data_IF_696413132713
#
_entry.id   IF_696413132713
#
_cell.length_a   1.000
_cell.length_b   1.000
_cell.length_c   1.000
_cell.angle_alpha   90.00
_cell.angle_beta   90.00
_cell.angle_gamma   90.00
#
_symmetry.space_group_name_H-M   'P 1'
#
loop_
_entity.id
_entity.type
_entity.pdbx_description
1 polymer ?
#
# COMPACT_ATOMS: atom_id res chain seq x y z
N UNK A 1 6.57 -5.93 -12.49
CA UNK A 1 5.45 -7.25 -12.38
C UNK A 1 4.61 -7.41 -10.92
N UNK A 2 3.42 -7.72 -11.75
CA UNK A 2 2.01 -7.40 -10.97
C UNK A 2 1.74 -8.82 -10.57
N UNK A 3 0.90 -8.63 -9.44
CA UNK A 3 0.70 -10.32 -9.06
C UNK A 3 -0.86 -9.90 -8.25
N UNK A 4 -1.50 -11.00 -8.72
CA UNK A 4 -2.72 -10.98 -7.54
C UNK A 4 -2.49 -11.19 -6.10
N UNK A 5 -2.29 -10.51 -5.16
CA UNK A 5 -2.77 -10.53 -3.85
C UNK A 5 -3.85 -10.82 -3.11
N UNK A 6 -4.16 -11.67 -2.10
CA UNK A 6 -5.48 -11.57 -0.94
C UNK A 6 -4.90 -10.65 0.04
N UNK A 7 -6.28 -9.82 0.11
CA UNK A 7 -6.23 -8.66 1.37
C UNK A 7 -6.01 -9.10 2.33
N UNK A 8 -7.10 -10.18 2.62
CA UNK A 8 -6.57 -11.24 3.40
C UNK A 8 -6.02 -12.50 3.23
N UNK A 9 -5.03 -12.96 3.61
CA UNK A 9 -4.09 -14.11 3.23
C UNK A 9 -5.06 -15.56 3.73
N UNK A 10 -5.23 -16.47 2.66
CA UNK A 10 -5.47 -17.73 2.82
C UNK A 10 -5.19 -18.12 4.42
N UNK A 11 -3.66 -18.28 4.70
CA UNK A 11 -3.23 -19.04 5.72
C UNK A 11 -4.48 -17.66 6.88
N UNK A 12 -5.35 -17.08 7.28
CA UNK A 12 -6.35 -16.37 7.67
C UNK A 12 -7.34 -16.92 7.45
N UNK A 13 -7.51 -17.28 6.27
CA UNK A 13 -9.35 -18.11 6.65
C UNK A 13 -9.62 -17.25 4.74
N UNK A 14 -9.19 -16.50 4.40
CA UNK A 14 -9.83 -15.14 3.24
C UNK A 14 -9.45 -16.30 1.89
N UNK A 15 -10.53 -16.13 1.26
CA UNK A 15 -11.11 -16.72 0.53
C UNK A 15 -10.96 -16.03 -1.15
N UNK A 16 -10.39 -16.93 -2.15
CA UNK A 16 -10.05 -16.70 -3.13
C UNK A 16 -11.46 -16.05 -4.47
N UNK A 17 -11.86 -14.36 -3.72
CA UNK A 17 -12.82 -14.05 -4.05
C UNK A 17 -12.57 -12.82 -4.58
N UNK A 18 -13.42 -11.83 -5.75
CA UNK A 18 -13.03 -10.47 -6.27
C UNK A 18 -12.34 -9.39 -4.99
N UNK A 19 -13.70 -9.44 -4.67
CA UNK A 19 -14.04 -8.76 -2.91
C UNK A 19 -11.88 -8.70 -1.93
N UNK A 20 -11.77 -10.25 -1.95
CA UNK A 20 -10.73 -10.15 -1.33
C UNK A 20 -9.21 -10.45 -2.12
N UNK A 21 -9.46 -10.05 -3.27
CA UNK A 21 -8.25 -9.62 -4.00
C UNK A 21 -8.07 -8.49 -4.59
N UNK A 22 -6.62 -8.16 -5.11
CA UNK A 22 -6.14 -7.15 -5.47
C UNK A 22 -4.97 -7.28 -6.60
N UNK A 23 -4.70 -6.27 -7.02
CA UNK A 23 -3.08 -6.38 -7.53
C UNK A 23 -2.28 -5.54 -6.64
N UNK A 24 -1.16 -6.23 -6.80
CA UNK A 24 0.26 -6.02 -5.80
C UNK A 24 1.51 -6.08 -6.63
N UNK A 25 2.47 -4.96 -6.23
CA UNK A 25 3.41 -5.13 -6.78
C UNK A 25 4.13 -6.65 -6.06
N UNK A 26 4.96 -7.34 -6.86
CA UNK A 26 5.80 -8.74 -6.46
C UNK A 26 6.56 -8.47 -5.19
N UNK A 27 6.99 -7.47 -4.96
CA UNK A 27 7.99 -6.91 -3.98
C UNK A 27 7.34 -6.65 -2.52
N UNK A 28 6.13 -5.55 -2.96
CA UNK A 28 5.19 -4.96 -1.92
C UNK A 28 4.29 -6.48 -1.45
N UNK A 29 3.76 -7.20 -2.10
CA UNK A 29 3.33 -8.69 -1.72
C UNK A 29 3.89 -9.47 -0.91
N UNK A 30 5.52 -9.19 -1.52
CA UNK A 30 6.26 -10.24 -0.06
C UNK A 30 6.41 -9.46 1.44
N UNK A 31 6.26 -8.28 0.80
CA UNK A 31 6.99 -7.64 2.45
C UNK A 31 5.31 -8.10 3.31
N UNK A 32 4.67 -7.76 2.69
CA UNK A 32 2.93 -7.91 3.20
C UNK A 32 2.93 -9.17 3.44
N UNK A 33 3.56 -10.34 2.93
CA UNK A 33 3.00 -12.07 3.25
C UNK A 33 2.27 -11.91 3.56
N UNK A 34 1.92 -12.70 5.06
CA UNK A 34 0.22 -12.96 5.09
C UNK A 34 -0.02 -11.82 6.74
N UNK A 35 0.53 -10.66 6.06
CA UNK A 35 -0.06 -10.12 7.77
C UNK A 35 -1.41 -8.79 6.63
N UNK A 36 -1.94 -8.64 8.25
CA UNK A 36 -3.19 -7.92 7.55
C UNK A 36 -3.61 -6.76 8.14
N UNK A 37 -2.76 -6.83 9.50
CA UNK A 37 -2.17 -5.64 10.08
C UNK A 37 -0.87 -5.24 10.67
N UNK A 38 -0.41 -4.29 11.16
CA UNK A 38 0.84 -4.17 12.05
C UNK A 38 0.58 -2.91 13.44
N UNK A 39 1.42 -2.99 14.12
CA UNK A 39 1.30 -2.11 15.10
C UNK A 39 1.43 -0.80 14.13
N UNK A 40 1.22 0.41 14.57
CA UNK A 40 1.55 1.63 14.17
C UNK A 40 3.05 2.05 15.50
N UNK A 41 3.83 3.00 14.73
CA UNK A 41 4.67 3.20 15.82
C UNK A 41 4.33 3.98 16.35
N UNK A 42 3.31 5.46 16.00
CA UNK A 42 3.57 6.35 16.60
C UNK A 42 2.60 6.13 17.90
N UNK A 43 1.62 5.74 17.75
CA UNK A 43 0.37 5.41 18.80
C UNK A 43 0.30 3.74 19.37
N UNK A 44 1.23 2.96 19.02
CA UNK A 44 1.45 1.82 19.22
C UNK A 44 0.42 1.13 19.11
N UNK A 45 -0.86 1.23 18.78
CA UNK A 45 -2.20 0.40 18.41
C UNK A 45 -2.12 -0.71 17.01
N UNK A 46 -2.71 -1.54 17.20
CA UNK A 46 -2.47 -2.80 16.43
C UNK A 46 -3.40 -1.68 15.47
N UNK A 47 -2.79 -1.32 14.18
CA UNK A 47 -3.82 -0.70 12.80
C UNK A 47 -4.13 -1.60 11.22
N UNK A 48 -4.65 -1.49 11.16
CA UNK A 48 -4.61 -2.71 9.57
C UNK A 48 -4.17 -2.10 8.70
N UNK A 49 -4.16 -3.00 7.50
CA UNK A 49 -3.45 -2.52 6.29
C UNK A 49 -4.18 -1.63 5.31
N UNK A 50 -4.02 -1.07 4.77
CA UNK A 50 -5.25 -0.26 3.91
C UNK A 50 -5.72 -1.58 2.41
N UNK A 51 -6.73 -1.35 2.79
CA UNK A 51 -7.52 -2.12 1.77
C UNK A 51 -8.58 -1.38 1.12
N UNK A 52 -7.67 -1.87 -0.46
CA UNK A 52 -7.88 -1.28 -1.58
C UNK A 52 -9.31 -1.42 -2.38
N UNK A 53 -10.11 -2.32 -1.65
CA UNK A 53 -11.36 -2.87 -1.80
C UNK A 53 -12.23 -2.14 -1.14
N UNK A 54 -12.41 -1.35 -0.06
CA UNK A 54 -12.68 -0.59 1.31
C UNK A 54 -12.23 0.71 1.20
N UNK A 55 -11.23 0.90 1.28
CA UNK A 55 -10.46 2.47 1.43
C UNK A 55 -9.88 2.71 0.15
N UNK A 56 -10.61 4.36 0.55
CA UNK A 56 -10.41 5.37 -0.42
C UNK A 56 -8.61 6.15 -0.34
N UNK A 57 -8.25 5.85 -1.67
CA UNK A 57 -7.05 6.49 -1.24
C UNK A 57 -6.00 7.75 -1.16
N UNK A 58 -7.33 8.59 -1.70
CA UNK A 58 -6.93 9.97 -0.88
C UNK A 58 -7.07 10.46 0.45
N UNK A 59 -7.72 9.71 0.99
CA UNK A 59 -8.06 9.48 2.50
C UNK A 59 -6.69 9.25 3.02
N UNK A 60 -6.12 7.94 2.96
CA UNK A 60 -4.91 7.46 4.08
C UNK A 60 -3.27 8.39 3.10
N UNK A 61 -3.20 8.03 1.75
CA UNK A 61 -2.20 8.89 1.23
C UNK A 61 -2.04 10.12 0.09
N UNK A 62 -1.27 10.69 0.14
CA UNK A 62 -0.65 11.47 -0.84
C UNK A 62 0.75 11.36 -1.33
N UNK A 63 0.87 11.75 -2.78
CA UNK A 63 1.83 11.80 -3.33
C UNK A 63 2.22 13.06 -3.65
N UNK A 64 3.82 13.14 -2.88
CA UNK A 64 4.35 14.31 -3.38
C UNK A 64 5.14 14.63 -4.80
N UNK A 65 5.31 15.71 -5.33
CA UNK A 65 6.30 15.81 -6.25
C UNK A 65 7.74 15.24 -6.25
N UNK A 66 8.22 14.77 -5.12
CA UNK A 66 9.28 14.13 -5.23
C UNK A 66 9.08 12.56 -5.30
N UNK A 67 7.53 11.83 -5.41
CA UNK A 67 7.41 10.62 -5.78
C UNK A 67 7.18 9.75 -4.49
N UNK A 68 7.47 10.77 -3.57
CA UNK A 68 7.08 9.97 -2.21
C UNK A 68 5.29 10.13 -1.74
N UNK A 69 5.10 8.48 -1.23
CA UNK A 69 3.56 8.56 -1.09
C UNK A 69 4.38 8.86 0.94
N UNK A 70 3.20 10.06 0.92
CA UNK A 70 3.42 10.27 2.56
C UNK A 70 1.63 9.90 3.32
N UNK A 71 1.87 9.04 4.18
CA UNK A 71 0.93 8.85 5.20
C UNK A 71 0.05 9.61 5.82
N UNK A 72 -1.47 9.94 5.66
CA UNK A 72 -1.98 10.89 6.31
C UNK A 72 -2.72 10.38 7.40
N UNK A 73 -3.03 8.85 7.57
CA UNK A 73 -3.53 8.32 8.72
C UNK A 73 -2.77 6.86 9.22
N UNK A 74 -2.89 6.61 10.19
CA UNK A 74 -2.57 5.16 10.72
C UNK A 74 -2.49 4.08 9.83
N UNK A 75 -3.40 3.94 9.49
CA UNK A 75 -3.44 3.00 8.31
C UNK A 75 -2.85 3.59 7.06
N UNK A 76 -2.55 4.26 6.83
CA UNK A 76 -1.76 5.26 5.77
C UNK A 76 0.32 4.90 6.10
N UNK A 77 0.56 5.04 7.66
CA UNK A 77 1.37 4.51 8.16
C UNK A 77 1.92 3.21 8.19
N UNK A 78 1.16 2.68 8.83
CA UNK A 78 1.48 1.03 8.88
C UNK A 78 1.84 0.45 7.43
N UNK A 79 0.91 0.93 6.28
CA UNK A 79 0.69 0.26 5.09
C UNK A 79 2.45 0.39 4.62
N UNK A 80 2.66 2.41 4.27
CA UNK A 80 3.31 2.68 3.76
C UNK A 80 5.20 2.32 4.05
N UNK A 81 5.15 1.72 5.79
CA UNK A 81 5.85 0.96 6.47
C UNK A 81 6.18 -0.03 6.09
N UNK A 82 4.84 -1.10 6.41
CA UNK A 82 4.78 -2.52 5.89
C UNK A 82 5.20 -3.02 4.73
N UNK A 83 4.93 -2.63 3.71
CA UNK A 83 4.77 -3.04 2.54
C UNK A 83 5.58 -2.39 1.79
N UNK A 84 6.62 -0.88 1.87
CA UNK A 84 8.25 -0.47 1.80
C UNK A 84 7.63 0.55 0.90
N UNK A 85 6.71 0.63 0.61
CA UNK A 85 5.99 1.60 -0.71
C UNK A 85 7.25 2.99 -1.18
N UNK A 86 8.12 3.79 -0.19
CA UNK A 86 8.93 4.37 -0.44
C UNK A 86 10.35 3.72 -0.64
N UNK A 87 10.19 2.46 -0.81
CA UNK A 87 12.02 2.56 -1.40
C UNK A 87 12.05 3.10 -2.73
N UNK A 88 13.97 3.35 -2.90
CA UNK A 88 14.30 3.90 -3.29
C UNK A 88 13.97 4.18 -4.79
N UNK A 89 13.93 2.82 -5.59
CA UNK A 89 13.20 2.32 -6.34
C UNK A 89 12.15 2.60 -7.09
N UNK A 90 11.04 2.60 -6.33
CA UNK A 90 9.48 2.80 -6.11
C UNK A 90 9.38 4.57 -6.64
N UNK A 91 10.36 5.54 -5.15
CA UNK A 91 10.15 6.77 -5.35
C UNK A 91 10.85 7.20 -6.87
N UNK A 92 11.77 6.53 -7.33
CA UNK A 92 12.36 6.90 -8.80
C UNK A 92 11.39 6.89 -9.85
N UNK A 93 10.45 5.84 -9.63
CA UNK A 93 9.55 5.47 -10.80
C UNK A 93 8.19 5.98 -10.71
N UNK A 94 8.01 6.70 -9.70
CA UNK A 94 6.92 7.78 -9.32
C UNK A 94 7.45 8.78 -10.02
N UNK A 95 9.03 9.94 -9.85
CA UNK A 95 9.19 10.75 -10.39
C UNK A 95 9.32 10.77 -12.12
N UNK A 96 9.49 9.68 -12.19
CA UNK A 96 9.23 9.65 -13.85
C UNK A 96 8.04 9.49 -14.54
N UNK A 97 7.13 9.08 -13.62
CA UNK A 97 5.46 9.35 -13.95
C UNK A 97 5.14 10.45 -13.68
N UNK A 98 5.54 11.54 -12.82
CA UNK A 98 5.27 12.68 -12.61
C UNK A 98 5.68 13.36 -13.56
N UNK A 99 6.98 13.02 -14.08
CA UNK A 99 7.60 14.33 -15.54
C UNK A 99 7.13 13.72 -16.71
N UNK A 100 6.42 12.92 -17.02
CA UNK A 100 5.38 12.05 -18.06
C UNK A 100 4.27 12.94 -17.76
N UNK A 101 3.68 13.62 -16.67
CA UNK A 101 2.28 13.91 -16.47
C UNK A 101 1.46 12.85 -16.06
N UNK A 102 1.53 11.46 -15.47
CA UNK A 102 0.33 10.77 -15.60
C UNK A 102 0.62 11.03 -13.99
N UNK A 103 0.32 11.89 -13.25
CA UNK A 103 0.07 12.28 -11.77
C UNK A 103 -0.59 13.50 -11.64
N UNK A 104 -1.21 13.84 -12.47
CA UNK A 104 -1.78 15.09 -12.80
C UNK A 104 -2.89 15.74 -12.16
N UNK A 105 -4.08 14.11 -11.24
CA UNK A 105 -4.82 14.47 -10.10
C UNK A 105 -4.96 13.19 -9.59
N UNK A 106 -4.31 13.12 -8.64
CA UNK A 106 -4.31 11.99 -7.67
C UNK A 106 -4.29 12.88 -6.29
#
# INVERSE_FOLDING_TARGET
MYTIDHIIAEKHGGQTHPDNLAYSCLICNHYKGTDVASYDLDTGQLTPLFNPRQDCWGDHFRVTTTGQIVPLTAIGRVTVRLLQLNRPERIRERQLLIQEGFFENI
#
